data_IF_312130519775
#
_entry.id   IF_312130519775
#
_cell.length_a   1.000
_cell.length_b   1.000
_cell.length_c   1.000
_cell.angle_alpha   90.00
_cell.angle_beta   90.00
_cell.angle_gamma   90.00
#
_symmetry.space_group_name_H-M   'P 1'
#
loop_
_entity.id
_entity.type
_entity.pdbx_description
1 polymer ?
#
# COMPACT_ATOMS: atom_id res chain seq x y z
N UNK A 1 -26.49 -67.08 -34.99
CA UNK A 1 -27.92 -66.27 -36.21
C UNK A 1 -28.78 -65.47 -35.78
N UNK A 2 -29.13 -64.62 -36.16
CA UNK A 2 -30.25 -64.17 -36.22
C UNK A 2 -30.74 -62.69 -34.73
N UNK A 3 -30.68 -61.65 -35.38
CA UNK A 3 -31.62 -60.28 -34.59
C UNK A 3 -33.07 -60.48 -34.73
N UNK A 4 -33.92 -59.80 -33.66
CA UNK A 4 -35.04 -59.08 -33.99
C UNK A 4 -35.75 -58.24 -33.34
N UNK A 5 -35.98 -57.67 -32.55
CA UNK A 5 -36.90 -56.50 -32.41
C UNK A 5 -38.51 -57.08 -32.11
N UNK A 6 -38.64 -56.21 -30.97
CA UNK A 6 -39.65 -55.06 -30.58
C UNK A 6 -40.27 -55.34 -28.99
N UNK A 7 -40.76 -54.25 -28.24
CA UNK A 7 -41.42 -52.70 -28.79
C UNK A 7 -41.92 -52.19 -27.17
N UNK A 8 -41.95 -50.95 -27.44
CA UNK A 8 -42.35 -49.46 -26.61
C UNK A 8 -41.69 -48.65 -27.56
N UNK A 9 -42.58 -47.37 -27.85
CA UNK A 9 -43.98 -46.50 -27.81
C UNK A 9 -43.37 -45.50 -27.18
N UNK A 10 -43.36 -44.13 -27.91
CA UNK A 10 -43.75 -43.04 -27.47
C UNK A 10 -45.23 -42.29 -27.56
N UNK A 11 -45.78 -41.01 -27.40
CA UNK A 11 -44.92 -39.56 -27.36
C UNK A 11 -45.80 -38.80 -26.35
N UNK A 12 -45.84 -37.39 -26.35
CA UNK A 12 -45.04 -36.35 -27.38
C UNK A 12 -44.37 -34.73 -26.57
N UNK A 13 -44.08 -33.96 -27.21
CA UNK A 13 -43.37 -32.63 -26.90
C UNK A 13 -44.19 -31.65 -26.57
N UNK A 14 -43.84 -30.88 -26.29
CA UNK A 14 -44.78 -29.84 -26.43
C UNK A 14 -42.94 -28.59 -26.23
N UNK A 15 -43.02 -27.29 -26.86
CA UNK A 15 -42.25 -26.73 -28.13
C UNK A 15 -41.62 -25.50 -26.67
N UNK A 16 -40.17 -24.73 -26.95
CA UNK A 16 -40.02 -23.98 -26.37
C UNK A 16 -40.78 -22.67 -26.55
N UNK A 17 -40.71 -20.98 -26.07
CA UNK A 17 -40.31 -19.87 -26.46
C UNK A 17 -39.70 -19.25 -25.47
N UNK A 18 -39.38 -17.85 -25.91
CA UNK A 18 -38.32 -17.07 -25.51
C UNK A 18 -38.65 -16.04 -24.32
N UNK A 19 -37.79 -15.47 -24.07
CA UNK A 19 -37.93 -13.86 -23.01
C UNK A 19 -37.67 -14.53 -21.37
N UNK A 20 -37.33 -13.98 -20.52
CA UNK A 20 -37.18 -12.89 -20.08
C UNK A 20 -35.45 -12.26 -19.73
N UNK A 21 -35.23 -11.29 -20.36
CA UNK A 21 -34.16 -10.28 -20.04
C UNK A 21 -34.16 -9.83 -18.32
N UNK A 22 -32.94 -9.63 -17.60
CA UNK A 22 -32.83 -9.54 -16.68
C UNK A 22 -31.25 -9.29 -16.28
N UNK A 23 -30.99 -8.18 -15.75
CA UNK A 23 -29.68 -8.15 -15.15
C UNK A 23 -29.54 -8.59 -13.67
N UNK A 24 -28.77 -9.41 -13.57
CA UNK A 24 -28.18 -9.38 -12.15
C UNK A 24 -26.79 -8.45 -12.15
N UNK A 25 -27.13 -7.99 -11.33
CA UNK A 25 -26.63 -6.99 -10.94
C UNK A 25 -25.37 -7.36 -10.04
N UNK A 26 -24.85 -8.00 -10.72
CA UNK A 26 -23.05 -8.14 -9.71
C UNK A 26 -22.43 -7.09 -9.03
N UNK A 27 -21.98 -6.97 -8.22
CA UNK A 27 -21.35 -5.66 -7.26
C UNK A 27 -19.88 -6.38 -7.08
N UNK A 28 -19.47 -5.64 -8.07
CA UNK A 28 -17.74 -5.85 -8.41
C UNK A 28 -17.37 -4.69 -7.67
N UNK A 29 -15.77 -5.34 -7.17
CA UNK A 29 -14.85 -4.71 -6.89
C UNK A 29 -13.71 -4.60 -7.61
N UNK A 30 -12.61 -3.50 -7.37
CA UNK A 30 -11.47 -3.45 -8.07
C UNK A 30 -10.42 -4.69 -7.22
N UNK A 31 -9.45 -5.13 -8.42
CA UNK A 31 -8.37 -6.08 -8.88
C UNK A 31 -7.36 -6.47 -7.45
N UNK A 32 -7.46 -5.65 -6.45
CA UNK A 32 -6.22 -5.50 -5.50
C UNK A 32 -7.54 -5.43 -4.05
N UNK A 33 -8.25 -5.49 -3.99
CA UNK A 33 -9.67 -5.89 -2.99
C UNK A 33 -9.39 -5.32 -1.51
N UNK A 34 -8.35 -3.99 -1.42
CA UNK A 34 -9.41 -3.26 -0.51
C UNK A 34 -10.11 -2.85 -1.48
N UNK A 35 -12.02 -2.68 -0.25
CA UNK A 35 -12.59 -1.87 -1.03
C UNK A 35 -12.43 -0.33 -1.08
N UNK A 36 -12.96 0.62 -2.10
CA UNK A 36 -12.23 2.04 -2.53
C UNK A 36 -13.01 2.76 -1.07
N UNK A 37 -14.05 1.78 -0.28
CA UNK A 37 -14.72 2.36 0.82
C UNK A 37 -13.46 1.74 1.76
N UNK A 38 -12.64 0.63 2.30
CA UNK A 38 -11.55 0.32 3.31
C UNK A 38 -10.86 1.58 2.77
N UNK A 39 -10.17 1.95 1.77
CA UNK A 39 -9.59 2.77 1.50
C UNK A 39 -9.87 4.10 2.15
N UNK A 40 -10.75 4.78 1.57
CA UNK A 40 -11.73 5.70 2.59
C UNK A 40 -11.73 5.95 3.99
N UNK A 41 -12.13 4.53 4.43
CA UNK A 41 -11.95 4.28 6.36
C UNK A 41 -10.66 5.16 6.64
N UNK A 42 -9.51 4.56 5.96
CA UNK A 42 -8.30 4.96 6.23
C UNK A 42 -7.76 6.73 6.19
N UNK A 43 -9.11 7.04 5.43
CA UNK A 43 -8.66 8.83 5.60
C UNK A 43 -9.09 9.71 6.70
N UNK A 44 -8.28 10.48 7.16
CA UNK A 44 -9.00 11.65 8.32
C UNK A 44 -10.39 12.50 7.63
N UNK A 45 -11.30 12.56 8.41
CA UNK A 45 -11.77 13.54 7.34
C UNK A 45 -11.85 14.93 7.71
N UNK A 46 -11.40 15.64 6.63
CA UNK A 46 -11.43 17.30 5.90
C UNK A 46 -12.27 17.40 6.65
N UNK A 47 -12.73 19.07 7.24
CA UNK A 47 -14.13 19.53 7.14
C UNK A 47 -14.06 20.66 6.38
N UNK A 48 -14.01 20.38 5.21
CA UNK A 48 -14.03 21.45 4.19
C UNK A 48 -15.44 21.71 3.89
N UNK A 49 -16.27 23.00 4.32
CA UNK A 49 -17.09 23.37 4.03
C UNK A 49 -16.25 24.91 3.16
N UNK A 50 -16.38 24.91 1.79
CA UNK A 50 -16.50 26.22 0.65
C UNK A 50 -16.90 25.78 -0.76
N UNK A 51 -18.68 25.83 -0.65
CA UNK A 51 -18.18 26.09 -2.04
C UNK A 51 -18.65 27.54 -2.70
N UNK A 52 -18.29 27.14 -4.05
CA UNK A 52 -18.17 28.72 -4.85
C UNK A 52 -18.50 28.45 -6.26
N UNK A 53 -19.40 28.63 -7.25
CA UNK A 53 -19.76 28.24 -8.26
C UNK A 53 -18.27 29.02 -9.08
N UNK A 54 -18.18 28.26 -10.43
CA UNK A 54 -17.10 28.86 -11.57
C UNK A 54 -17.77 29.98 -12.94
N UNK A 55 -17.40 30.53 -13.56
CA UNK A 55 -17.54 30.84 -14.58
C UNK A 55 -16.33 30.91 -15.54
N UNK A 56 -16.13 30.11 -16.78
CA UNK A 56 -15.63 30.35 -18.05
C UNK A 56 -15.41 31.54 -18.64
N UNK A 57 -14.72 32.69 -18.97
CA UNK A 57 -14.29 32.95 -21.05
C UNK A 57 -12.99 33.58 -20.38
N UNK A 58 -12.00 33.72 -21.48
CA UNK A 58 -10.91 34.12 -22.33
C UNK A 58 -10.97 34.65 -23.27
N UNK A 59 -10.15 34.95 -24.12
CA UNK A 59 -8.75 36.29 -23.74
C UNK A 59 -9.09 37.31 -24.42
N UNK A 60 -8.28 38.87 -23.99
CA UNK A 60 -7.58 39.81 -24.91
C UNK A 60 -6.77 40.91 -23.99
N UNK A 61 -5.89 40.94 -24.02
CA UNK A 61 -4.63 41.74 -24.86
C UNK A 61 -4.96 43.19 -24.20
N UNK A 62 -3.35 44.03 -24.44
CA UNK A 62 -2.82 45.03 -24.21
C UNK A 62 -3.37 46.49 -23.02
N UNK A 63 -2.84 47.28 -22.70
CA UNK A 63 -1.55 48.20 -22.82
C UNK A 63 -1.16 49.25 -21.84
N UNK A 64 0.01 49.98 -22.01
CA UNK A 64 0.64 50.54 -21.08
C UNK A 64 0.30 51.36 -20.03
N UNK A 65 1.42 51.85 -19.34
CA UNK A 65 1.73 52.95 -18.52
C UNK A 65 1.11 53.62 -16.96
N UNK A 66 1.87 53.74 -16.22
CA UNK A 66 2.25 55.07 -15.46
C UNK A 66 2.41 56.67 -15.96
N UNK A 67 2.58 57.15 -15.32
CA UNK A 67 2.21 57.86 -13.72
C UNK A 67 1.47 59.05 -13.78
N UNK A 68 1.41 60.10 -12.65
CA UNK A 68 1.70 61.01 -11.30
C UNK A 68 0.76 61.90 -10.78
N UNK A 69 1.18 62.48 -9.59
CA UNK A 69 0.73 63.59 -9.06
C UNK A 69 -0.65 62.93 -8.08
N UNK A 70 -0.16 63.61 -6.61
CA UNK A 70 -1.63 64.33 -5.78
C UNK A 70 -1.31 66.17 -5.55
N UNK A 71 -2.14 66.92 -4.92
CA UNK A 71 -1.52 67.24 -3.76
C UNK A 71 -2.48 67.58 -2.22
N UNK A 72 -2.19 67.12 -0.96
CA UNK A 72 -2.63 68.05 -0.14
C UNK A 72 -3.73 68.60 0.80
N UNK A 73 -4.13 68.76 1.55
CA UNK A 73 -3.32 69.43 2.99
C UNK A 73 -4.40 69.29 4.22
N UNK A 74 -4.22 69.53 5.55
CA UNK A 74 -3.00 69.81 6.35
C UNK A 74 -3.60 69.10 7.87
N UNK A 75 -2.74 69.01 8.63
CA UNK A 75 -3.31 69.43 10.27
C UNK A 75 -2.22 68.71 10.93
N UNK A 76 -1.13 68.86 12.08
CA UNK A 76 -0.67 68.82 13.23
C UNK A 76 -1.22 69.60 14.00
N UNK A 77 -1.04 69.49 15.60
CA UNK A 77 0.16 68.52 16.44
C UNK A 77 -0.74 67.60 17.81
N UNK A 78 0.66 66.95 18.38
CA UNK A 78 1.10 66.03 19.77
C UNK A 78 1.22 66.98 20.58
N UNK A 79 1.17 66.34 21.76
CA UNK A 79 2.22 65.41 22.67
C UNK A 79 1.36 64.59 23.64
N UNK A 80 2.23 63.66 23.99
CA UNK A 80 1.88 63.03 25.17
C UNK A 80 2.09 63.19 26.48
N UNK A 81 1.24 62.35 27.76
CA UNK A 81 1.84 61.02 27.80
C UNK A 81 0.99 59.72 28.64
N UNK A 82 1.71 58.76 28.97
CA UNK A 82 1.07 57.03 29.36
C UNK A 82 0.24 57.36 30.74
N UNK A 83 -0.17 56.06 30.78
CA UNK A 83 -0.40 54.72 31.66
C UNK A 83 -1.33 54.16 32.42
N UNK A 84 -1.37 52.54 32.23
CA UNK A 84 -1.91 51.95 33.16
C UNK A 84 -3.16 51.45 33.56
N UNK A 85 -3.43 50.07 33.85
CA UNK A 85 -5.08 49.64 33.48
C UNK A 85 -5.81 49.52 34.75
N UNK A 86 -6.94 49.10 33.94
CA UNK A 86 -7.81 47.78 35.48
C UNK A 86 -9.19 47.52 34.60
N UNK A 87 -9.70 46.58 35.34
CA UNK A 87 -11.03 45.38 34.85
C UNK A 87 -11.75 45.94 35.59
N UNK A 88 -13.36 44.85 35.36
CA UNK A 88 -14.82 45.21 35.83
C UNK A 88 -15.56 45.35 36.75
N UNK A 89 -16.60 45.95 36.59
CA UNK A 89 -17.91 45.78 37.34
C UNK A 89 -19.04 45.02 36.91
N UNK A 90 -20.29 44.67 37.18
CA UNK A 90 -20.84 43.32 37.78
C UNK A 90 -22.02 42.81 37.54
N UNK A 91 -22.98 42.26 38.13
CA UNK A 91 -24.00 41.14 38.19
C UNK A 91 -25.03 41.74 38.10
N UNK A 92 -26.48 41.29 37.68
CA UNK A 92 -27.59 40.66 38.28
C UNK A 92 -28.41 40.00 37.53
N UNK A 93 -29.25 39.13 38.02
CA UNK A 93 -30.02 38.75 38.98
C UNK A 93 -31.62 38.41 39.15
N UNK A 94 -32.15 37.27 38.85
CA UNK A 94 -33.63 36.95 39.14
C UNK A 94 -33.87 35.46 39.26
N UNK A 95 -34.81 35.35 40.56
CA UNK A 95 -35.34 34.06 41.30
C UNK A 95 -36.60 33.52 40.29
N UNK A 96 -36.36 32.31 39.76
CA UNK A 96 -37.20 31.03 39.97
C UNK A 96 -36.94 29.86 40.97
N UNK A 97 -36.71 29.44 42.05
CA UNK A 97 -36.48 27.68 42.47
C UNK A 97 -37.27 26.68 42.02
N UNK A 98 -36.90 25.29 41.55
CA UNK A 98 -37.54 24.43 41.56
C UNK A 98 -36.24 23.82 42.18
N UNK A 99 -36.62 22.42 42.70
CA UNK A 99 -35.50 21.61 43.26
C UNK A 99 -34.75 20.34 42.00
N UNK A 100 -34.08 20.41 41.65
CA UNK A 100 -33.36 19.82 40.79
C UNK A 100 -33.38 18.31 41.67
N UNK A 101 -33.23 16.95 40.81
CA UNK A 101 -33.61 15.55 41.54
C UNK A 101 -31.69 15.75 41.82
N UNK A 102 -31.13 14.90 42.61
CA UNK A 102 -29.56 14.57 43.08
C UNK A 102 -28.88 14.17 41.85
N UNK A 103 -27.54 14.95 41.09
CA UNK A 103 -27.13 14.44 40.34
C UNK A 103 -26.44 12.68 40.58
N UNK A 104 -26.33 11.79 39.09
CA UNK A 104 -25.84 10.84 39.12
C UNK A 104 -24.52 11.01 39.24
N UNK A 105 -23.65 9.86 40.23
CA UNK A 105 -21.97 10.53 40.35
C UNK A 105 -21.56 10.74 38.73
N UNK A 106 -20.58 10.99 38.60
CA UNK A 106 -20.33 11.57 37.56
C UNK A 106 -19.45 9.59 36.54
N UNK A 107 -20.19 9.24 35.51
CA UNK A 107 -19.79 8.15 34.69
C UNK A 107 -18.13 8.70 34.42
N UNK A 108 -17.19 7.86 35.18
CA UNK A 108 -15.52 8.03 34.69
C UNK A 108 -15.65 7.75 33.59
N UNK A 109 -15.04 8.88 32.18
CA UNK A 109 -14.76 8.58 30.92
C UNK A 109 -13.78 7.56 30.73
N UNK A 110 -14.22 6.77 29.85
CA UNK A 110 -13.09 5.65 29.23
C UNK A 110 -11.98 6.44 28.89
N UNK A 111 -10.91 6.57 29.52
CA UNK A 111 -9.62 7.21 29.21
C UNK A 111 -9.62 6.56 27.60
N UNK A 112 -9.30 7.56 26.57
CA UNK A 112 -9.25 6.23 25.40
C UNK A 112 -7.63 5.66 25.58
N UNK A 113 -7.64 4.53 25.81
CA UNK A 113 -6.38 3.52 25.91
C UNK A 113 -6.20 3.60 24.42
N UNK A 114 -4.89 4.23 24.37
CA UNK A 114 -3.90 3.96 23.15
C UNK A 114 -3.57 2.83 22.50
N UNK A 115 -3.45 2.67 21.28
CA UNK A 115 -3.18 1.35 20.66
C UNK A 115 -1.40 0.92 21.23
N UNK A 116 -1.16 -0.43 21.88
CA UNK A 116 -0.37 -0.55 22.83
C UNK A 116 0.25 -2.14 21.94
N UNK A 117 1.38 -2.50 21.63
CA UNK A 117 2.03 -3.63 21.38
C UNK A 117 1.49 -4.82 21.65
N UNK A 118 0.75 -5.95 21.00
CA UNK A 118 0.93 -6.99 21.85
C UNK A 118 2.13 -7.69 22.56
N UNK A 119 1.80 -8.34 23.74
CA UNK A 119 3.18 -8.84 24.71
C UNK A 119 4.24 -10.46 23.32
N UNK A 120 5.04 -9.65 23.30
CA UNK A 120 6.05 -10.79 22.75
C UNK A 120 6.26 -12.21 23.30
N UNK A 121 5.90 -13.22 22.47
CA UNK A 121 6.01 -14.67 22.77
C UNK A 121 7.83 -15.03 22.43
N UNK A 122 8.48 -15.54 23.51
CA UNK A 122 9.99 -16.59 23.83
C UNK A 122 10.08 -16.55 22.52
N UNK A 123 9.33 -17.56 21.61
CA UNK A 123 9.51 -17.95 20.48
C UNK A 123 9.41 -17.04 19.16
N UNK A 124 8.97 -15.98 19.14
CA UNK A 124 9.05 -14.79 18.78
C UNK A 124 10.11 -14.06 18.89
N UNK A 125 10.85 -13.61 20.30
CA UNK A 125 11.54 -12.99 20.48
C UNK A 125 13.22 -13.87 19.45
N UNK A 126 13.18 -15.46 19.97
CA UNK A 126 13.96 -15.53 19.22
C UNK A 126 14.04 -16.03 18.14
N UNK A 127 12.77 -16.20 17.37
CA UNK A 127 12.51 -15.69 15.98
C UNK A 127 13.62 -14.67 15.03
N UNK A 128 13.36 -13.13 16.11
CA UNK A 128 13.72 -12.73 15.60
C UNK A 128 15.51 -12.04 16.18
N UNK A 129 16.23 -12.72 17.29
CA UNK A 129 17.41 -12.83 17.35
C UNK A 129 18.18 -13.61 16.40
N UNK A 130 17.53 -14.41 15.52
CA UNK A 130 18.32 -15.27 15.09
C UNK A 130 17.54 -14.75 13.10
N UNK A 131 17.18 -13.79 12.88
CA UNK A 131 16.82 -13.05 11.75
C UNK A 131 18.30 -12.58 11.54
N UNK A 132 18.53 -12.64 10.31
CA UNK A 132 19.70 -11.05 10.04
C UNK A 132 19.39 -9.76 9.81
N UNK A 133 20.02 -9.05 10.52
CA UNK A 133 19.57 -7.62 10.39
C UNK A 133 19.19 -7.20 9.06
N UNK A 134 19.89 -7.13 8.05
CA UNK A 134 19.32 -7.09 7.08
C UNK A 134 18.02 -7.44 6.18
N UNK A 135 17.24 -8.43 6.85
CA UNK A 135 16.26 -8.90 6.22
C UNK A 135 14.77 -8.04 7.19
N UNK A 136 14.10 -7.58 6.07
CA UNK A 136 12.82 -7.01 6.83
C UNK A 136 11.77 -7.27 6.51
N UNK A 137 10.77 -8.37 7.42
CA UNK A 137 9.78 -8.81 7.03
C UNK A 137 8.36 -7.21 7.29
N UNK A 138 7.57 -7.78 6.68
CA UNK A 138 6.26 -6.45 7.04
C UNK A 138 4.77 -7.07 5.83
N UNK A 139 3.89 -6.36 6.06
CA UNK A 139 2.70 -6.69 5.58
C UNK A 139 2.31 -5.69 4.60
N UNK A 140 1.29 -5.76 4.03
CA UNK A 140 0.67 -4.93 2.68
C UNK A 140 0.07 -3.96 3.82
N UNK A 141 -0.70 -3.45 4.70
CA UNK A 141 -0.90 -2.97 5.64
C UNK A 141 -0.88 -3.25 7.24
N UNK A 142 -1.48 -2.33 7.87
CA UNK A 142 -1.10 -2.71 9.75
C UNK A 142 -2.55 -2.76 10.07
N UNK A 143 -3.40 -2.08 9.64
CA UNK A 143 -4.55 -1.58 10.46
C UNK A 143 -5.85 -2.65 10.74
N UNK A 144 -5.71 -4.01 10.94
CA UNK A 144 -6.44 -5.25 10.58
C UNK A 144 -7.04 -5.37 12.74
N UNK A 145 -8.05 -5.36 12.79
CA UNK A 145 -8.68 -5.76 14.31
C UNK A 145 -8.21 -7.25 14.88
N UNK A 146 -8.79 -8.42 13.80
CA UNK A 146 -8.16 -9.46 14.47
C UNK A 146 -6.61 -9.90 14.58
N UNK A 147 -5.63 -8.85 14.63
CA UNK A 147 -4.23 -8.45 14.80
C UNK A 147 -3.97 -8.40 16.50
N UNK A 148 -5.45 -8.12 17.39
CA UNK A 148 -5.51 -8.59 18.80
C UNK A 148 -4.59 -9.79 18.62
N UNK A 149 -3.73 -9.73 20.12
CA UNK A 149 -3.15 -10.32 20.50
C UNK A 149 -1.90 -10.92 19.77
N UNK A 150 -1.43 -10.43 18.48
CA UNK A 150 -0.73 -10.72 17.96
C UNK A 150 0.40 -9.60 17.74
N UNK A 151 -0.20 -8.59 17.30
CA UNK A 151 0.43 -7.09 17.25
C UNK A 151 -0.34 -6.48 17.93
N UNK A 152 -1.52 -6.38 18.15
CA UNK A 152 -1.99 -5.21 19.50
C UNK A 152 -2.59 -6.30 20.65
N UNK A 153 -2.58 -5.06 22.16
CA UNK A 153 -2.79 -5.56 23.19
C UNK A 153 -4.44 -4.95 22.97
N UNK A 154 -5.26 -5.87 22.87
CA UNK A 154 -6.92 -5.30 22.64
C UNK A 154 -7.36 -5.18 21.79
N UNK A 155 -8.41 -5.65 21.21
CA UNK A 155 -9.59 -5.06 20.02
C UNK A 155 -9.56 -3.92 20.15
N UNK A 156 -9.59 -2.88 19.01
CA UNK A 156 -9.69 -1.95 18.36
C UNK A 156 -10.20 -1.90 16.88
N UNK A 157 -11.17 -0.73 16.57
CA UNK A 157 -11.31 -0.61 15.33
C UNK A 157 -10.47 -0.52 14.11
N UNK A 158 -10.81 -0.38 13.30
CA UNK A 158 -9.53 -0.67 11.89
C UNK A 158 -9.34 0.67 11.58
N UNK A 159 -10.74 1.69 11.91
CA UNK A 159 -10.71 3.49 11.78
C UNK A 159 -9.31 3.89 12.79
N UNK A 160 -9.39 2.76 14.25
CA UNK A 160 -8.61 4.01 14.80
C UNK A 160 -7.16 3.35 14.87
N UNK A 161 -6.87 1.71 14.55
CA UNK A 161 -5.54 1.17 13.91
C UNK A 161 -4.63 1.82 12.98
N UNK A 162 -5.81 2.03 11.53
CA UNK A 162 -5.37 3.04 10.19
C UNK A 162 -4.15 4.14 10.97
N UNK A 163 -4.81 4.58 12.31
CA UNK A 163 -4.42 6.15 12.68
C UNK A 163 -3.41 6.22 13.56
N UNK A 164 -3.49 5.28 14.77
CA UNK A 164 -2.87 4.98 16.00
C UNK A 164 -1.55 3.80 15.66
N UNK A 165 -2.48 2.89 15.03
CA UNK A 165 -1.44 1.26 15.11
C UNK A 165 -0.41 0.98 14.63
N UNK A 166 0.29 2.08 14.15
CA UNK A 166 1.78 2.15 13.41
C UNK A 166 2.84 2.16 14.11
N UNK A 167 2.80 2.73 15.52
CA UNK A 167 3.39 2.68 16.30
C UNK A 167 3.77 1.41 17.13
N UNK A 168 2.48 0.96 17.32
CA UNK A 168 2.55 -0.61 17.81
C UNK A 168 3.12 -1.86 17.16
N UNK A 169 2.64 -1.45 15.55
CA UNK A 169 2.92 -2.41 14.66
C UNK A 169 4.61 -2.42 14.64
N UNK A 170 4.99 -0.93 14.51
CA UNK A 170 6.32 -0.91 14.76
C UNK A 170 7.49 -1.06 15.55
N UNK A 171 6.67 -1.34 16.88
CA UNK A 171 7.24 -2.05 18.08
C UNK A 171 7.50 -3.49 17.95
N UNK A 172 7.02 -4.27 17.18
CA UNK A 172 7.22 -5.66 17.08
C UNK A 172 8.36 -6.26 16.46
N UNK A 173 8.98 -7.38 17.41
CA UNK A 173 10.80 -7.21 16.79
C UNK A 173 10.58 -7.74 15.61
N UNK A 174 10.06 -8.32 14.64
CA UNK A 174 10.06 -9.14 12.98
C UNK A 174 9.34 -7.94 11.71
N UNK A 175 8.87 -7.28 12.54
CA UNK A 175 7.35 -6.27 11.52
C UNK A 175 8.66 -5.14 11.04
N UNK A 176 9.50 -5.07 10.59
CA UNK A 176 10.65 -4.02 10.13
C UNK A 176 10.46 -3.46 9.06
N UNK A 177 9.29 -3.63 8.44
CA UNK A 177 8.70 -3.13 6.76
C UNK A 177 7.41 -2.83 6.56
N UNK A 178 6.33 -2.06 6.23
CA UNK A 178 5.32 -1.99 5.90
C UNK A 178 4.67 -1.68 4.53
N UNK A 179 4.06 -2.37 3.77
CA UNK A 179 3.63 -1.87 2.42
C UNK A 179 2.57 -0.53 2.53
N UNK A 180 2.43 0.44 1.76
CA UNK A 180 1.82 1.75 1.73
C UNK A 180 0.95 1.51 0.57
N UNK A 181 0.20 0.78 0.45
CA UNK A 181 -0.69 0.11 -0.36
C UNK A 181 -2.11 1.56 -1.36
N UNK A 182 -2.24 2.45 -0.03
CA UNK A 182 -3.51 3.61 0.07
C UNK A 182 -2.82 4.89 -1.27
N UNK A 183 -1.66 4.94 -1.40
CA UNK A 183 -0.93 5.48 -2.42
C UNK A 183 -1.32 5.48 -3.74
N UNK A 184 -1.73 3.76 -4.01
CA UNK A 184 -2.37 3.56 -5.38
C UNK A 184 -3.25 4.49 -5.74
N UNK A 185 -4.56 4.70 -4.78
CA UNK A 185 -5.90 5.17 -4.94
C UNK A 185 -5.83 6.78 -5.03
N UNK A 186 -4.81 7.09 -4.62
CA UNK A 186 -4.75 8.83 -4.54
C UNK A 186 -2.80 9.01 -3.61
N UNK A 187 -2.59 10.16 -4.52
CA UNK A 187 -1.31 10.86 -4.07
C UNK A 187 -1.43 11.12 -2.39
N UNK A 188 -0.03 10.60 -1.49
CA UNK A 188 -0.32 11.09 0.21
C UNK A 188 0.93 12.31 0.08
N UNK A 189 0.25 13.37 1.25
CA UNK A 189 1.56 14.50 1.44
C UNK A 189 2.63 14.35 2.43
N UNK A 190 3.20 14.80 2.01
CA UNK A 190 4.85 14.81 2.64
C UNK A 190 4.27 15.21 4.08
N UNK A 191 3.46 15.40 4.21
CA UNK A 191 3.22 15.59 6.12
C UNK A 191 2.13 13.86 6.65
N UNK A 192 1.62 13.43 5.61
CA UNK A 192 1.21 11.71 5.83
C UNK A 192 2.43 11.07 5.98
N UNK A 193 3.24 11.61 4.96
CA UNK A 193 4.49 10.55 4.96
C UNK A 193 5.89 10.69 6.37
N UNK A 194 5.81 11.85 6.46
CA UNK A 194 6.56 11.99 7.99
C UNK A 194 5.67 11.73 8.81
N UNK A 195 4.65 12.15 9.25
CA UNK A 195 3.72 11.18 10.22
C UNK A 195 3.48 9.80 10.37
N UNK A 196 4.11 9.03 9.02
CA UNK A 196 4.39 7.47 9.17
C UNK A 196 5.44 7.75 9.98
N UNK A 197 6.58 8.08 9.31
CA UNK A 197 8.03 8.38 9.84
C UNK A 197 8.55 8.27 10.98
N UNK A 198 7.55 9.04 11.37
CA UNK A 198 7.77 9.42 13.27
C UNK A 198 7.01 8.47 14.23
N UNK A 199 6.18 7.60 13.62
CA UNK A 199 6.03 6.25 14.70
C UNK A 199 6.55 4.74 14.43
N UNK A 200 7.90 5.34 13.52
CA UNK A 200 8.60 3.85 13.57
C UNK A 200 10.10 4.06 13.44
N UNK A 201 10.66 3.34 14.16
CA UNK A 201 11.91 2.83 14.28
C UNK A 201 12.82 3.48 13.36
N UNK A 202 14.50 3.94 13.37
CA UNK A 202 15.00 4.79 11.93
C UNK A 202 15.76 3.33 11.15
N UNK A 203 15.79 2.11 11.99
CA UNK A 203 15.69 0.95 10.79
C UNK A 203 14.49 0.36 9.99
N UNK A 204 13.31 0.56 10.32
CA UNK A 204 12.33 0.59 9.59
C UNK A 204 12.16 0.98 8.47
N UNK A 205 11.92 0.15 7.39
CA UNK A 205 11.68 0.26 5.81
C UNK A 205 10.14 0.26 5.29
N UNK A 206 9.74 1.60 4.75
CA UNK A 206 8.57 1.35 4.03
C UNK A 206 8.66 0.94 2.55
N UNK A 207 7.47 0.26 2.15
CA UNK A 207 7.38 0.11 0.58
C UNK A 207 6.40 0.55 0.16
N UNK A 208 6.47 1.51 -0.76
CA UNK A 208 5.50 2.92 -1.03
C UNK A 208 5.34 2.20 -2.38
N UNK A 209 3.65 2.08 -2.51
CA UNK A 209 3.20 1.48 -4.23
C UNK A 209 2.84 2.83 -4.78
N UNK A 210 2.97 3.14 -6.44
CA UNK A 210 3.13 4.06 -7.17
C UNK A 210 1.64 4.48 -6.99
N UNK A 211 1.19 5.55 -7.75
CA UNK A 211 -0.49 5.60 -7.86
C UNK A 211 -0.82 4.66 -9.18
N UNK A 212 -2.07 4.49 -9.42
CA UNK A 212 -2.57 4.04 -10.55
C UNK A 212 -2.60 4.88 -11.72
N UNK A 213 -2.73 6.41 -11.24
CA UNK A 213 -2.58 7.39 -12.37
C UNK A 213 -1.30 6.94 -13.16
N UNK A 214 -0.52 6.48 -12.81
CA UNK A 214 0.94 6.50 -14.04
C UNK A 214 1.29 4.91 -14.18
N UNK A 215 0.55 3.81 -13.17
CA UNK A 215 0.70 2.36 -13.25
C UNK A 215 -0.26 1.31 -14.00
N UNK A 216 -1.23 2.07 -13.85
CA UNK A 216 -2.13 1.78 -14.71
C UNK A 216 -2.36 2.30 -16.04
N UNK A 217 -2.70 1.29 -17.28
CA UNK A 217 -2.59 1.53 -18.66
C UNK A 217 -4.10 2.36 -18.63
N UNK A 218 -4.97 1.67 -18.09
CA UNK A 218 -6.89 2.12 -18.16
C UNK A 218 -7.33 2.92 -17.08
N UNK A 219 -7.81 3.60 -17.02
CA UNK A 219 -9.07 4.07 -15.77
C UNK A 219 -10.18 3.26 -15.71
N UNK A 220 -10.02 2.93 -14.17
CA UNK A 220 -11.03 2.27 -13.80
C UNK A 220 -12.03 2.46 -13.08
N UNK A 221 -13.06 2.41 -13.61
CA UNK A 221 -14.74 2.41 -12.73
C UNK A 221 -14.55 1.94 -11.46
N UNK A 222 -15.85 2.65 -10.92
CA UNK A 222 -15.72 2.02 -9.19
C UNK A 222 -15.74 0.93 -8.70
N UNK A 223 -16.08 -0.34 -9.80
CA UNK A 223 -16.44 -1.79 -10.04
C UNK A 223 -14.44 -2.54 -10.43
N UNK A 224 -13.70 -1.88 -11.14
CA UNK A 224 -12.39 -2.43 -11.93
C UNK A 224 -12.35 -2.42 -13.10
N UNK A 225 -13.67 -2.27 -13.98
CA UNK A 225 -13.76 -2.33 -14.54
C UNK A 225 -12.98 -1.21 -16.14
N UNK A 226 -12.60 -1.04 -17.09
CA UNK A 226 -11.89 0.08 -17.59
C UNK A 226 -12.90 0.65 -18.13
N UNK A 227 -12.63 1.69 -17.88
CA UNK A 227 -13.85 3.22 -18.65
C UNK A 227 -13.06 3.49 -19.59
N UNK A 228 -11.55 3.55 -20.25
CA UNK A 228 -10.92 4.01 -21.07
C UNK A 228 -9.54 4.20 -20.65
N UNK A 229 -8.80 3.78 -22.09
CA UNK A 229 -7.04 4.38 -21.80
C UNK A 229 -6.87 5.52 -20.77
N UNK A 230 -5.72 5.65 -19.88
CA UNK A 230 -5.13 6.68 -19.20
C UNK A 230 -4.30 7.38 -20.06
N UNK A 231 -4.60 8.53 -19.91
CA UNK A 231 -3.19 9.40 -20.39
C UNK A 231 -2.10 9.97 -20.14
N UNK A 232 -2.33 9.82 -18.22
CA UNK A 232 -1.16 10.20 -17.38
C UNK A 232 -0.11 8.98 -17.50
N UNK A 233 -0.51 7.21 -18.32
CA UNK A 233 -0.07 6.20 -17.80
C UNK A 233 2.00 6.25 -18.54
N UNK A 234 2.66 6.35 -17.52
CA UNK A 234 3.95 6.49 -17.35
C UNK A 234 4.24 7.77 -18.18
N UNK A 235 3.39 8.51 -17.31
CA UNK A 235 3.96 10.19 -17.28
C UNK A 235 4.92 10.08 -15.75
N UNK A 236 6.16 10.34 -16.08
CA UNK A 236 7.40 10.56 -15.23
C UNK A 236 7.48 12.06 -14.98
N UNK A 237 6.81 12.44 -15.17
CA UNK A 237 6.83 14.14 -14.33
C UNK A 237 5.58 13.80 -13.09
N UNK A 238 4.29 13.62 -13.85
CA UNK A 238 3.47 13.46 -12.55
C UNK A 238 3.91 12.22 -11.33
N UNK A 239 4.41 11.34 -11.97
CA UNK A 239 5.28 10.19 -11.27
C UNK A 239 6.45 11.15 -10.00
N UNK A 240 6.80 11.78 -10.69
CA UNK A 240 8.34 12.61 -9.74
C UNK A 240 7.59 13.86 -8.77
N UNK A 241 6.01 14.54 -9.18
CA UNK A 241 5.64 15.08 -8.57
C UNK A 241 4.90 14.94 -7.59
N UNK A 242 4.10 13.54 -7.90
CA UNK A 242 2.82 13.74 -6.62
C UNK A 242 3.43 12.00 -5.74
N UNK A 243 4.48 11.57 -6.17
CA UNK A 243 5.04 10.08 -5.12
C UNK A 243 6.36 10.30 -5.36
N UNK A 244 6.89 10.32 -6.04
CA UNK A 244 8.50 10.04 -5.74
C UNK A 244 9.08 10.92 -4.59
N UNK A 245 9.02 12.64 -5.17
CA UNK A 245 9.36 13.65 -4.00
C UNK A 245 8.90 13.83 -2.85
N UNK A 246 7.28 13.56 -3.13
CA UNK A 246 6.75 13.72 -1.71
C UNK A 246 7.01 12.49 -0.31
N UNK A 247 7.06 11.19 -1.31
CA UNK A 247 7.47 9.90 -0.57
C UNK A 247 9.21 10.12 0.50
N UNK A 248 10.12 10.85 -1.14
CA UNK A 248 11.82 11.04 -0.59
C UNK A 248 11.36 11.97 0.63
N UNK A 249 10.99 13.15 0.44
CA UNK A 249 11.00 14.34 1.50
C UNK A 249 9.90 14.22 3.05
N UNK A 250 8.68 13.26 2.99
CA UNK A 250 7.84 12.87 4.40
C UNK A 250 9.33 11.81 4.97
N UNK A 251 9.39 10.53 4.00
CA UNK A 251 9.98 9.15 4.73
C UNK A 251 11.25 9.37 4.89
N UNK A 252 11.90 10.42 4.27
CA UNK A 252 13.58 10.43 4.44
C UNK A 252 14.25 8.98 4.08
N UNK A 253 15.37 8.75 5.11
CA UNK A 253 15.51 7.23 5.08
C UNK A 253 14.82 6.37 4.79
N UNK A 254 13.67 6.53 5.38
CA UNK A 254 12.69 5.02 5.66
C UNK A 254 11.77 4.95 4.77
N UNK A 255 12.18 5.82 3.40
CA UNK A 255 11.76 5.23 1.81
C UNK A 255 12.47 4.08 1.75
N UNK A 256 12.24 2.76 1.96
CA UNK A 256 13.16 1.59 1.26
C UNK A 256 12.60 0.96 0.11
N UNK A 257 11.52 1.38 -0.51
CA UNK A 257 11.24 1.19 -1.64
C UNK A 257 10.32 1.74 -2.51
N UNK A 258 10.58 2.12 -3.51
CA UNK A 258 9.48 3.04 -4.61
C UNK A 258 8.75 1.76 -5.33
N UNK A 259 7.62 0.96 -5.41
CA UNK A 259 7.35 0.37 -6.43
C UNK A 259 6.16 0.03 -6.96
N UNK A 260 6.86 0.81 -8.64
CA UNK A 260 5.32 0.86 -9.61
C UNK A 260 5.03 -0.53 -10.12
N UNK A 261 3.89 -1.17 -9.38
CA UNK A 261 3.22 -2.03 -9.85
C UNK A 261 2.28 -1.57 -10.51
N UNK A 262 2.61 -2.52 -12.16
CA UNK A 262 1.78 -1.86 -13.49
C UNK A 262 0.06 -3.15 -12.92
N UNK A 263 -0.27 -2.79 -13.11
CA UNK A 263 -1.69 -3.55 -12.98
C UNK A 263 -1.77 -4.28 -15.02
N UNK A 264 -2.81 -5.11 -14.78
CA UNK A 264 -3.17 -6.17 -16.04
C UNK A 264 -2.80 -5.23 -17.19
N UNK A 265 -2.43 -5.53 -18.18
CA UNK A 265 -1.79 -4.27 -19.27
C UNK A 265 -2.98 -4.80 -20.38
N UNK A 266 -3.89 -4.13 -21.41
CA UNK A 266 -4.28 -4.24 -22.52
C UNK A 266 -3.62 -4.87 -23.67
N UNK A 267 -4.22 -6.20 -23.86
CA UNK A 267 -3.61 -6.85 -25.15
C UNK A 267 -2.82 -6.06 -26.40
N UNK A 268 -3.24 -5.11 -26.80
CA UNK A 268 -3.00 -4.02 -27.62
C UNK A 268 -1.19 -3.65 -27.28
N UNK A 269 -0.86 -3.39 -26.02
CA UNK A 269 0.24 -2.88 -25.52
C UNK A 269 1.47 -4.35 -24.75
N UNK A 270 0.70 -5.41 -25.08
CA UNK A 270 1.48 -6.71 -24.71
C UNK A 270 1.83 -7.08 -26.48
N UNK A 271 0.93 -6.83 -27.32
CA UNK A 271 1.39 -7.39 -28.75
C UNK A 271 2.40 -7.13 -29.01
N UNK A 272 3.23 -6.01 -28.74
CA UNK A 272 4.79 -5.46 -28.72
C UNK A 272 5.58 -5.28 -27.50
N UNK A 273 6.12 -6.14 -26.81
CA UNK A 273 6.46 -6.08 -26.09
C UNK A 273 7.40 -5.46 -25.56
N UNK A 274 8.76 -5.10 -26.82
CA UNK A 274 9.38 -4.57 -27.17
C UNK A 274 9.72 -2.86 -27.19
N UNK A 275 8.62 -2.71 -27.84
CA UNK A 275 8.01 -1.04 -27.56
C UNK A 275 7.86 -0.71 -26.19
N UNK A 276 6.94 -1.64 -25.57
CA UNK A 276 6.16 -1.77 -24.26
C UNK A 276 7.63 -1.42 -22.64
N UNK A 277 8.70 -2.42 -23.07
CA UNK A 277 10.03 -2.31 -22.72
C UNK A 277 10.86 -0.62 -22.92
N UNK A 278 10.57 -0.68 -23.84
CA UNK A 278 11.15 1.13 -24.38
C UNK A 278 10.43 2.01 -23.84
N UNK A 279 8.97 2.00 -23.67
CA UNK A 279 8.31 3.44 -23.14
C UNK A 279 8.28 2.78 -21.21
N UNK A 280 8.86 1.71 -20.48
CA UNK A 280 9.17 1.62 -19.27
C UNK A 280 10.49 2.37 -19.14
N UNK A 281 11.35 1.58 -20.05
CA UNK A 281 12.87 2.17 -19.97
C UNK A 281 13.34 3.68 -20.02
N UNK A 282 12.44 4.74 -20.78
CA UNK A 282 12.35 6.43 -21.07
C UNK A 282 11.12 6.70 -19.47
N UNK A 283 9.99 6.27 -18.97
CA UNK A 283 9.73 6.72 -17.94
C UNK A 283 10.66 6.20 -16.59
N UNK A 284 11.43 5.34 -16.63
CA UNK A 284 12.28 5.10 -15.37
C UNK A 284 13.50 6.33 -15.23
N UNK A 285 14.21 6.17 -16.78
CA UNK A 285 15.87 6.90 -16.87
C UNK A 285 14.93 8.19 -16.72
N UNK A 286 13.99 9.11 -16.83
CA UNK A 286 13.26 10.77 -16.55
C UNK A 286 12.64 10.27 -14.97
N UNK A 287 13.25 9.60 -14.02
CA UNK A 287 12.37 10.04 -12.60
C UNK A 287 14.14 10.14 -12.12
N UNK A 288 13.50 11.27 -11.05
CA UNK A 288 15.11 11.69 -10.04
C UNK A 288 15.63 10.50 -9.66
N UNK A 289 17.26 10.81 -9.69
CA UNK A 289 17.87 9.62 -9.17
C UNK A 289 18.03 9.70 -7.77
N UNK A 290 18.10 7.95 -7.09
CA UNK A 290 18.13 7.85 -5.74
C UNK A 290 19.19 7.94 -5.16
N UNK A 291 19.20 7.63 -3.92
CA UNK A 291 20.74 7.57 -3.07
C UNK A 291 21.32 6.26 -3.60
N UNK A 292 22.23 6.29 -3.98
CA UNK A 292 23.54 4.85 -3.89
C UNK A 292 24.11 4.44 -2.79
N UNK A 293 23.64 4.62 -1.35
CA UNK A 293 23.95 3.91 -0.19
C UNK A 293 22.95 2.47 -0.13
N UNK A 294 23.82 1.46 0.13
CA UNK A 294 23.91 -0.19 0.33
C UNK A 294 21.72 -0.19 0.75
N UNK A 295 21.74 0.40 1.72
CA UNK A 295 20.26 -0.06 2.48
C UNK A 295 19.58 1.38 2.04
N UNK A 296 19.87 2.43 0.91
CA UNK A 296 19.32 3.32 0.54
C UNK A 296 17.77 2.96 -0.48
N UNK A 297 16.74 4.22 -0.61
CA UNK A 297 15.79 3.76 -1.48
C UNK A 297 16.22 2.87 -2.65
N UNK A 298 14.93 2.45 -2.81
CA UNK A 298 14.96 1.43 -4.90
C UNK A 298 13.69 2.40 -5.49
N UNK A 299 14.17 2.54 -6.60
CA UNK A 299 12.79 2.13 -7.65
C UNK A 299 13.06 0.43 -7.66
N UNK A 300 11.56 -0.15 -7.86
CA UNK A 300 10.95 -1.30 -8.31
C UNK A 300 9.96 -1.60 -8.80
N UNK A 301 9.96 -2.49 -9.78
CA UNK A 301 9.33 -2.56 -11.03
C UNK A 301 8.44 -4.03 -10.54
N UNK A 302 6.91 -4.31 -10.79
CA UNK A 302 6.44 -5.19 -9.73
C UNK A 302 5.43 -5.45 -11.47
N UNK A 303 5.36 -6.54 -11.95
CA UNK A 303 3.90 -6.83 -13.05
C UNK A 303 3.42 -7.64 -12.81
N UNK A 304 2.15 -7.81 -13.82
CA UNK A 304 0.72 -8.92 -13.64
C UNK A 304 0.85 -9.70 -14.92
N UNK A 305 1.64 -9.57 -15.90
CA UNK A 305 1.66 -10.27 -16.80
C UNK A 305 3.11 -10.97 -17.15
N UNK A 306 2.82 -12.11 -16.87
CA UNK A 306 4.23 -12.96 -16.88
C UNK A 306 4.85 -12.91 -18.24
N UNK A 307 4.01 -12.91 -19.61
CA UNK A 307 4.69 -12.63 -21.14
C UNK A 307 5.77 -11.39 -20.91
N UNK A 308 6.01 -10.53 -20.36
CA UNK A 308 6.54 -9.46 -20.28
C UNK A 308 8.01 -9.66 -19.15
N UNK A 309 8.06 -10.74 -18.26
CA UNK A 309 9.37 -11.42 -18.08
C UNK A 309 10.13 -12.38 -18.63
N UNK A 310 10.99 -11.26 -19.57
CA UNK A 310 11.89 -11.69 -20.69
C UNK A 310 13.29 -11.46 -20.21
N UNK A 311 14.19 -11.95 -20.91
CA UNK A 311 15.35 -11.18 -20.86
C UNK A 311 16.08 -9.60 -20.70
N UNK A 312 15.28 -9.53 -21.82
CA UNK A 312 14.95 -8.22 -22.55
C UNK A 312 14.72 -7.16 -21.41
N UNK A 313 13.50 -7.52 -21.19
CA UNK A 313 13.19 -6.79 -20.01
C UNK A 313 14.29 -6.39 -18.63
N UNK A 314 14.68 -7.69 -18.62
CA UNK A 314 15.22 -7.68 -16.99
C UNK A 314 16.47 -6.98 -17.29
N UNK A 315 17.44 -6.72 -18.25
CA UNK A 315 18.55 -6.41 -18.81
C UNK A 315 18.51 -4.73 -19.09
N UNK A 316 17.19 -4.74 -19.28
CA UNK A 316 16.82 -2.79 -19.38
C UNK A 316 16.69 -2.50 -17.68
N UNK A 317 15.91 -3.19 -17.05
CA UNK A 317 16.10 -2.71 -15.54
C UNK A 317 17.11 -2.71 -15.16
N UNK A 318 18.17 -3.89 -15.41
CA UNK A 318 19.87 -3.39 -14.72
C UNK A 318 20.55 -2.29 -15.45
N UNK A 319 20.01 -2.01 -16.45
CA UNK A 319 20.97 -0.79 -17.20
C UNK A 319 20.25 0.37 -16.63
N UNK A 320 19.32 0.38 -15.90
CA UNK A 320 18.31 1.94 -15.24
C UNK A 320 18.61 1.11 -13.71
N UNK A 321 19.31 0.66 -13.17
CA UNK A 321 19.63 -0.11 -11.81
C UNK A 321 17.73 -0.13 -10.96
N UNK A 322 17.20 0.22 -11.32
CA UNK A 322 15.67 -0.54 -11.06
C UNK A 322 15.86 -1.80 -10.96
N UNK A 323 15.04 -1.99 -9.84
CA UNK A 323 14.84 -3.88 -9.15
C UNK A 323 13.89 -4.20 -9.73
N UNK A 324 13.95 -5.27 -9.90
CA UNK A 324 12.85 -5.99 -10.17
C UNK A 324 12.08 -6.75 -8.72
N UNK A 325 10.67 -6.50 -8.70
CA UNK A 325 10.25 -7.10 -7.15
C UNK A 325 9.49 -8.37 -7.54
N UNK A 326 10.08 -9.43 -7.24
CA UNK A 326 9.39 -10.45 -7.26
C UNK A 326 7.46 -10.45 -6.80
N UNK A 327 6.42 -10.70 -7.53
CA UNK A 327 4.90 -10.43 -7.21
C UNK A 327 4.80 -11.87 -7.15
N UNK A 328 3.74 -11.68 -5.97
CA UNK A 328 3.31 -13.44 -5.75
C UNK A 328 2.14 -13.32 -6.14
N UNK A 329 1.15 -13.77 -7.12
CA UNK A 329 -0.12 -13.26 -7.24
C UNK A 329 -0.43 -14.48 -8.53
N UNK A 330 -1.93 -14.94 -8.77
CA UNK A 330 -2.25 -15.80 -9.58
C UNK A 330 -2.00 -15.75 -11.13
N UNK A 331 -1.71 -13.85 -11.85
CA UNK A 331 -1.17 -13.98 -12.73
C UNK A 331 0.53 -14.31 -13.28
N UNK A 332 1.28 -14.80 -12.34
CA UNK A 332 2.97 -14.62 -12.11
C UNK A 332 3.40 -15.84 -12.15
N UNK A 333 4.13 -16.44 -12.81
CA UNK A 333 5.39 -17.42 -12.64
C UNK A 333 5.41 -17.33 -10.70
N UNK A 334 5.44 -18.77 -10.79
CA UNK A 334 6.26 -19.52 -9.32
C UNK A 334 7.34 -18.48 -8.63
N UNK A 335 7.84 -18.72 -7.58
CA UNK A 335 8.96 -18.10 -7.40
C UNK A 335 10.38 -18.45 -7.60
N UNK A 336 10.52 -19.54 -8.08
CA UNK A 336 11.67 -20.29 -8.23
C UNK A 336 12.17 -19.89 -10.03
N UNK A 337 10.99 -19.60 -10.66
CA UNK A 337 11.32 -18.77 -11.68
C UNK A 337 11.47 -17.78 -11.96
N UNK A 338 10.72 -16.88 -10.87
CA UNK A 338 10.98 -15.44 -10.76
C UNK A 338 12.85 -15.44 -10.24
N UNK A 339 13.07 -16.29 -9.38
CA UNK A 339 14.66 -16.08 -9.12
C UNK A 339 15.37 -16.51 -10.12
N UNK A 340 15.06 -17.22 -11.42
CA UNK A 340 16.15 -16.86 -12.44
C UNK A 340 16.03 -15.57 -13.38
N UNK A 341 15.11 -15.09 -12.65
CA UNK A 341 14.89 -13.31 -13.56
C UNK A 341 15.76 -12.43 -12.71
N UNK A 342 15.78 -12.37 -11.32
CA UNK A 342 16.65 -12.05 -10.36
C UNK A 342 18.44 -12.40 -10.50
N UNK A 343 18.42 -13.63 -10.88
CA UNK A 343 20.24 -14.32 -11.20
C UNK A 343 20.25 -13.52 -12.36
N UNK A 344 19.67 -12.79 -13.28
CA UNK A 344 20.05 -12.48 -14.69
C UNK A 344 20.14 -10.40 -14.63
N UNK A 345 19.07 -10.11 -13.29
CA UNK A 345 19.23 -8.85 -12.84
C UNK A 345 20.68 -8.75 -12.46
N UNK A 346 20.98 -9.47 -11.49
CA UNK A 346 22.07 -8.86 -10.71
C UNK A 346 23.41 -9.68 -10.99
N UNK A 347 23.42 -10.58 -12.31
CA UNK A 347 24.93 -10.69 -12.55
C UNK A 347 25.86 -11.14 -11.55
N UNK A 348 27.29 -10.19 -11.73
CA UNK A 348 28.32 -10.55 -10.96
C UNK A 348 27.56 -10.33 -9.70
N UNK A 349 27.09 -9.12 -9.00
CA UNK A 349 27.24 -8.44 -7.71
C UNK A 349 25.38 -8.38 -7.83
N UNK A 350 24.86 -9.35 -6.37
CA UNK A 350 23.56 -9.23 -5.92
C UNK A 350 23.40 -7.57 -5.70
N UNK A 351 21.92 -6.84 -6.10
CA UNK A 351 21.33 -6.35 -5.46
C UNK A 351 20.42 -6.32 -4.36
N UNK A 352 19.62 -5.80 -4.01
CA UNK A 352 18.24 -5.95 -2.79
C UNK A 352 17.13 -6.77 -3.24
N UNK A 353 16.94 -7.63 -2.64
CA UNK A 353 15.89 -8.44 -2.86
C UNK A 353 14.51 -7.71 -2.23
N UNK A 354 13.31 -7.93 -3.07
CA UNK A 354 12.37 -7.30 -3.14
C UNK A 354 11.15 -7.95 -3.35
N UNK A 355 10.38 -8.71 -2.47
CA UNK A 355 9.07 -9.45 -2.78
C UNK A 355 7.94 -8.88 -1.59
N UNK A 356 6.69 -9.28 -2.63
CA UNK A 356 5.73 -8.66 -2.56
C UNK A 356 4.26 -10.41 -2.50
N UNK A 357 4.17 -10.55 -1.20
CA UNK A 357 3.46 -11.64 -1.68
C UNK A 357 2.05 -11.58 -1.41
N UNK A 358 1.49 -11.39 -2.05
CA UNK A 358 -0.05 -10.75 -2.55
C UNK A 358 -1.29 -11.37 -2.28
N UNK A 359 -1.24 -12.93 -2.43
CA UNK A 359 -2.46 -13.68 -2.67
C UNK A 359 -1.53 -15.01 -2.63
N UNK A 360 -2.72 -16.11 -2.11
CA UNK A 360 -2.61 -17.10 -2.40
C UNK A 360 -2.50 -18.25 -3.84
N UNK A 361 -2.16 -19.07 -4.29
CA UNK A 361 -1.83 -19.51 -5.63
C UNK A 361 -3.19 -20.00 -5.77
N UNK A 362 -4.06 -20.61 -5.45
CA UNK A 362 -5.20 -21.00 -5.68
C UNK A 362 -6.39 -20.63 -5.86
N UNK A 363 -6.34 -19.21 -5.12
CA UNK A 363 -7.62 -18.40 -5.12
C UNK A 363 -7.96 -16.71 -6.23
N UNK A 364 -9.55 -16.58 -6.04
CA UNK A 364 -9.55 -15.14 -6.54
C UNK A 364 -9.69 -14.63 -4.92
N UNK A 365 -9.29 -13.26 -5.23
CA UNK A 365 -9.62 -12.79 -3.86
C UNK A 365 -10.60 -12.23 -3.27
N UNK A 366 -11.67 -12.35 -3.97
CA UNK A 366 -12.98 -12.15 -2.49
C UNK A 366 -13.24 -13.26 -2.16
N UNK A 367 -12.56 -14.55 -2.60
CA UNK A 367 -12.29 -16.10 -2.38
C UNK A 367 -11.78 -15.97 -0.84
N UNK A 368 -10.56 -15.51 -1.17
CA UNK A 368 -9.91 -15.24 0.34
C UNK A 368 -10.10 -14.86 1.03
N UNK A 369 -10.47 -13.01 0.98
CA UNK A 369 -11.20 -12.29 1.92
C UNK A 369 -12.64 -12.80 3.00
N UNK A 370 -13.05 -13.54 2.25
CA UNK A 370 -14.26 -14.04 2.57
C UNK A 370 -14.19 -15.44 3.72
N UNK A 371 -12.66 -15.90 3.11
CA UNK A 371 -12.43 -17.39 3.67
C UNK A 371 -11.56 -17.34 4.91
N UNK A 372 -10.52 -15.99 5.22
CA UNK A 372 -9.69 -15.98 6.09
C UNK A 372 -9.93 -14.44 7.10
N UNK A 373 -10.90 -13.46 6.88
CA UNK A 373 -11.53 -12.75 8.12
C UNK A 373 -11.65 -13.46 9.04
N UNK A 374 -11.56 -12.94 10.91
CA UNK A 374 -10.94 -12.01 10.66
C UNK A 374 -9.61 -11.60 10.68
N UNK A 375 -8.85 -12.38 9.70
CA UNK A 375 -6.87 -12.74 9.96
C UNK A 375 -6.03 -12.86 11.38
N UNK A 376 -6.90 -13.62 11.84
CA UNK A 376 -6.22 -13.83 13.14
C UNK A 376 -5.55 -15.29 13.55
N UNK A 377 -5.88 -15.96 12.38
CA UNK A 377 -5.14 -17.11 12.07
C UNK A 377 -4.21 -17.42 11.03
N UNK A 378 -3.71 -18.28 10.99
CA UNK A 378 -3.04 -19.12 9.61
C UNK A 378 -4.47 -20.14 9.30
N UNK A 379 -4.90 -20.23 7.14
CA UNK A 379 -5.64 -21.02 7.13
C UNK A 379 -5.55 -21.99 6.23
N UNK A 380 -4.73 -21.77 5.03
CA UNK A 380 -4.42 -21.94 4.12
C UNK A 380 -2.68 -22.05 4.12
N UNK A 381 -2.25 -22.20 4.87
CA UNK A 381 -0.42 -22.17 4.62
C UNK A 381 0.02 -22.89 3.31
N UNK A 382 0.89 -21.90 2.93
CA UNK A 382 1.69 -22.27 1.95
C UNK A 382 3.05 -22.82 2.11
N UNK A 383 3.07 -23.98 2.52
CA UNK A 383 5.02 -23.92 3.17
C UNK A 383 5.62 -24.63 1.96
N UNK A 384 5.54 -24.72 0.44
CA UNK A 384 6.39 -24.83 -0.89
C UNK A 384 6.41 -23.07 -0.75
N UNK A 385 5.41 -22.38 -0.97
CA UNK A 385 6.20 -20.48 -1.22
C UNK A 385 7.27 -20.10 -0.39
N UNK A 386 6.51 -20.59 0.90
CA UNK A 386 7.38 -20.00 2.23
C UNK A 386 8.54 -20.65 2.69
N UNK A 387 9.33 -21.80 1.98
CA UNK A 387 10.61 -22.55 1.91
C UNK A 387 11.25 -21.88 0.48
N UNK A 388 10.88 -21.51 -0.62
CA UNK A 388 11.27 -21.52 -1.41
C UNK A 388 11.43 -19.15 -1.56
N UNK A 389 10.66 -18.89 -0.68
CA UNK A 389 11.19 -17.37 -0.19
C UNK A 389 12.30 -17.28 1.18
N UNK A 390 12.17 -19.03 1.98
CA UNK A 390 13.12 -18.36 2.90
C UNK A 390 14.59 -18.89 1.96
N UNK A 391 14.71 -19.67 1.61
CA UNK A 391 15.96 -20.01 0.39
C UNK A 391 16.55 -18.90 -0.83
N UNK A 392 15.12 -17.97 -0.88
CA UNK A 392 15.89 -17.14 -1.65
C UNK A 392 16.46 -15.99 -0.55
N UNK A 393 15.21 -15.85 0.17
CA UNK A 393 16.52 -14.96 1.27
C UNK A 393 17.45 -14.70 2.10
N UNK A 394 17.71 -16.11 2.22
CA UNK A 394 18.86 -16.76 3.14
C UNK A 394 20.05 -16.62 1.75
N UNK A 395 20.03 -16.71 1.12
CA UNK A 395 20.86 -16.66 -0.21
C UNK A 395 21.17 -15.31 -0.38
N UNK A 396 20.64 -14.11 -0.48
CA UNK A 396 20.62 -12.48 -0.13
C UNK A 396 21.22 -11.92 0.57
N UNK A 397 20.42 -12.55 1.80
CA UNK A 397 20.86 -12.04 3.31
C UNK A 397 22.41 -12.40 3.49
N UNK A 398 23.07 -13.72 3.47
CA UNK A 398 24.20 -13.70 3.33
C UNK A 398 25.28 -13.30 2.71
N UNK A 399 25.08 -13.01 1.15
CA UNK A 399 25.32 -11.83 0.60
C UNK A 399 25.61 -10.44 1.09
N UNK A 400 24.92 -10.20 1.93
CA UNK A 400 25.03 -8.97 2.83
C UNK A 400 23.66 -8.33 2.11
N UNK A 401 22.76 -8.08 0.93
CA UNK A 401 22.41 -7.38 0.68
C UNK A 401 20.91 -7.21 1.36
N UNK A 402 20.15 -6.02 1.26
CA UNK A 402 18.74 -6.00 1.85
C UNK A 402 17.86 -6.64 1.43
N UNK A 403 16.91 -7.37 2.32
CA UNK A 403 16.12 -8.22 2.26
C UNK A 403 14.36 -7.49 2.37
N UNK A 404 13.97 -7.30 2.01
CA UNK A 404 12.22 -7.01 1.92
C UNK A 404 11.34 -7.44 1.30
N UNK A 405 10.51 -8.41 2.46
CA UNK A 405 9.31 -9.15 2.05
C UNK A 405 8.16 -8.35 2.58
N UNK A 406 7.26 -8.22 2.11
CA UNK A 406 5.82 -7.99 2.49
C UNK A 406 4.58 -8.82 2.07
N UNK A 407 3.69 -9.42 2.96
CA UNK A 407 2.88 -10.13 3.21
C UNK A 407 1.41 -9.89 3.19
N UNK A 408 0.34 -10.12 2.19
CA UNK A 408 -1.07 -9.64 2.51
C UNK A 408 -1.81 -10.80 3.15
N UNK A 409 -2.49 -10.51 4.46
CA UNK A 409 -3.03 -11.79 4.94
C UNK A 409 -3.92 -13.04 4.17
N UNK A 410 -3.73 -12.05 2.51
CA UNK A 410 -4.77 -13.03 1.64
C UNK A 410 -3.84 -14.38 1.26
N UNK A 411 -2.28 -14.30 1.70
CA UNK A 411 -1.17 -15.26 1.37
C UNK A 411 -1.53 -16.76 2.61
N UNK A 412 -1.93 -16.27 3.45
CA UNK A 412 -1.94 -17.51 4.10
C UNK A 412 -3.35 -17.40 5.55
N UNK A 413 -3.67 -16.63 5.25
CA UNK A 413 -4.81 -16.03 6.40
C UNK A 413 -4.50 -15.15 7.33
N UNK A 414 -3.04 -15.07 8.09
CA UNK A 414 -2.83 -13.36 8.77
C UNK A 414 -1.24 -13.29 8.48
N UNK A 415 -1.21 -12.08 8.25
CA UNK A 415 -0.01 -11.74 7.52
C UNK A 415 1.06 -11.71 8.90
N UNK A 416 0.58 -10.84 9.77
CA UNK A 416 2.00 -11.30 10.92
C UNK A 416 2.38 -12.55 11.08
N UNK A 417 1.32 -13.73 11.35
CA UNK A 417 1.61 -14.91 11.40
C UNK A 417 2.32 -16.07 10.17
N UNK A 418 2.13 -15.39 9.23
CA UNK A 418 3.06 -15.75 7.74
C UNK A 418 4.19 -15.30 7.73
N UNK A 419 4.45 -13.50 8.92
CA UNK A 419 6.21 -13.07 8.60
C UNK A 419 6.69 -13.82 10.06
N UNK A 420 6.01 -14.33 10.77
CA UNK A 420 6.77 -15.38 12.23
C UNK A 420 7.22 -16.50 11.56
N UNK A 421 6.61 -16.88 10.61
CA UNK A 421 6.57 -17.92 10.01
C UNK A 421 7.64 -18.53 9.06
N UNK A 422 7.92 -17.50 8.14
CA UNK A 422 8.71 -16.95 7.49
C UNK A 422 9.94 -16.59 7.94
N UNK A 423 10.29 -16.07 8.83
CA UNK A 423 11.43 -15.44 10.09
C UNK A 423 12.57 -17.23 10.22
N UNK A 424 11.12 -17.82 10.86
CA UNK A 424 11.74 -19.26 11.34
C UNK A 424 12.41 -19.53 10.08
N UNK A 425 11.76 -19.75 9.05
CA UNK A 425 12.00 -20.43 8.05
C UNK A 425 13.99 -19.75 7.47
N UNK A 426 13.47 -18.66 7.40
CA UNK A 426 14.96 -17.62 6.75
C UNK A 426 16.17 -17.86 7.65
N UNK A 427 15.70 -17.87 9.21
CA UNK A 427 16.69 -18.07 9.87
C UNK A 427 17.30 -19.65 9.88
N UNK A 428 16.69 -20.70 9.81
CA UNK A 428 17.17 -22.03 9.93
C UNK A 428 17.84 -22.58 8.50
N UNK A 429 17.25 -22.06 7.31
CA UNK A 429 18.35 -21.56 5.69
C UNK A 429 19.25 -21.03 6.09
N UNK A 430 19.67 -19.60 6.87
CA UNK A 430 20.86 -19.07 6.86
C UNK A 430 21.80 -19.83 7.73
N UNK A 431 21.03 -20.76 8.94
CA UNK A 431 21.80 -21.50 9.86
C UNK A 431 22.34 -23.00 8.70
N UNK A 432 21.44 -23.78 7.53
CA UNK A 432 22.07 -24.90 6.92
C UNK A 432 22.97 -24.12 5.86
N UNK A 433 23.25 -23.06 4.76
CA UNK A 433 23.68 -22.44 3.87
C UNK A 433 25.11 -22.13 4.74
N UNK A 434 25.23 -21.85 5.88
CA UNK A 434 26.63 -21.45 6.83
C UNK A 434 27.50 -23.01 7.07
N UNK A 435 26.49 -23.88 7.58
CA UNK A 435 27.03 -25.33 8.05
C UNK A 435 27.53 -26.11 6.50
N UNK A 436 26.78 -26.20 5.78
CA UNK A 436 27.56 -26.44 4.20
C UNK A 436 28.73 -25.65 3.63
N UNK A 437 28.48 -24.39 4.00
CA UNK A 437 30.14 -23.47 3.99
C UNK A 437 31.19 -23.85 4.59
N UNK A 438 31.04 -24.41 5.60
CA UNK A 438 31.75 -24.85 7.07
C UNK A 438 32.25 -26.19 6.65
N UNK A 439 31.82 -27.21 5.89
CA UNK A 439 32.03 -28.22 5.56
C UNK A 439 32.83 -28.76 4.56
#
# INVERSE_FOLDING_TARGET
>A
MGDGRTRRTTPPQRRQHDDTDGPHADGQFDLFGASPDDARAAAPADDDRHAGAGVRVTPDETDDARPVQAPARTGRPAPHPSAQDHEPPPSSGLLWDEPSPPAAPPKQGRRRRSVAPAPISAEVADAAATLPPNVRLGTSSWFFPGWDGIVYDGDFAQTKLSREGLEAYGAHPLLKSVSLDRSFYGPLSVADYLRYAQQVPDDFRFVVKAPASVTDAVVRGRRGEPSGLNPTFLDAQLATREFVQPCLEGLGRKAGVLVFQFSPLPDQLLADPAALIDRLSTFFAALPPLPLDADGTRYAIEIRDASLLTPRFIRALATLGVRYCVGLHARMPDPLRQAAALALLDGDAPGPLIVRWSLHGGFKYEQAKAKYEPFDRLVDEDPATRSALAELAARYALAGQPVIITINNKAEGSAPLSCIALAREIAAACARWRSEAAA
#
